data_IF_135052797026
#
_entry.id   IF_135052797026
#
_cell.length_a   1.000
_cell.length_b   1.000
_cell.length_c   1.000
_cell.angle_alpha   90.00
_cell.angle_beta   90.00
_cell.angle_gamma   90.00
#
_symmetry.space_group_name_H-M   'P 1'
#
loop_
_entity.id
_entity.type
_entity.pdbx_description
1 polymer ?
#
# COMPACT_ATOMS: atom_id res chain seq x y z
N UNK A 1 -26.19 32.43 19.27
CA UNK A 1 -25.95 32.27 17.66
C UNK A 1 -25.18 30.97 17.81
N UNK A 2 -25.62 29.89 17.98
CA UNK A 2 -24.02 28.77 17.49
C UNK A 2 -23.75 28.61 16.19
N UNK A 3 -22.53 28.87 16.48
CA UNK A 3 -21.54 28.78 14.71
C UNK A 3 -21.75 27.37 14.78
N UNK A 4 -22.70 26.95 13.18
CA UNK A 4 -22.38 25.69 12.54
C UNK A 4 -21.25 25.53 11.92
N UNK A 5 -20.31 24.78 12.97
CA UNK A 5 -19.14 23.87 12.55
C UNK A 5 -19.44 23.47 11.44
N UNK A 6 -19.15 23.61 10.23
CA UNK A 6 -19.04 23.57 8.91
C UNK A 6 -17.86 21.82 9.10
N UNK A 7 -18.24 21.01 9.41
CA UNK A 7 -17.85 19.40 9.30
C UNK A 7 -17.57 18.97 7.91
N UNK A 8 -16.45 19.63 7.76
CA UNK A 8 -15.93 19.32 6.10
C UNK A 8 -15.34 17.75 6.41
N UNK A 9 -16.53 16.84 5.22
CA UNK A 9 -14.88 16.07 5.70
C UNK A 9 -13.91 15.61 5.17
N UNK A 10 -12.81 15.32 5.77
CA UNK A 10 -11.51 15.18 5.41
C UNK A 10 -10.93 14.29 3.97
N UNK A 11 -10.77 14.34 3.00
CA UNK A 11 -11.11 13.66 1.86
C UNK A 11 -9.61 13.12 1.65
N UNK A 12 -9.24 11.72 2.68
CA UNK A 12 -7.90 11.46 2.14
C UNK A 12 -7.76 10.34 0.89
N UNK A 13 -6.61 10.91 0.30
CA UNK A 13 -6.34 10.57 -1.60
C UNK A 13 -5.64 9.34 -0.76
N UNK A 14 -6.10 8.26 -0.96
CA UNK A 14 -4.80 6.74 -0.49
C UNK A 14 -4.57 6.31 -1.74
N UNK A 15 -3.11 6.34 -1.62
CA UNK A 15 -2.67 5.48 -3.50
C UNK A 15 -3.46 4.16 -3.88
N UNK A 16 -3.67 4.23 -4.65
CA UNK A 16 -4.88 3.16 -5.36
C UNK A 16 -3.91 2.19 -6.14
N UNK A 17 -4.05 0.97 -5.46
CA UNK A 17 -3.46 -0.23 -6.44
C UNK A 17 -4.24 -0.77 -7.24
N UNK A 18 -3.90 -0.71 -8.48
CA UNK A 18 -4.52 -0.67 -10.29
C UNK A 18 -4.08 -2.21 -10.31
N UNK A 19 -2.86 -2.99 -10.07
CA UNK A 19 -2.45 -3.73 -10.21
C UNK A 19 -1.56 -5.25 -9.43
N UNK A 20 -1.75 -6.20 -9.48
CA UNK A 20 -0.61 -7.50 -8.72
C UNK A 20 -0.42 -8.28 -9.80
N UNK A 21 1.13 -8.70 -10.14
CA UNK A 21 1.41 -9.29 -11.26
C UNK A 21 2.42 -10.33 -10.43
N UNK A 22 2.17 -11.67 -11.07
CA UNK A 22 2.68 -12.66 -10.48
C UNK A 22 3.81 -13.58 -11.49
N UNK A 23 5.23 -13.54 -11.29
CA UNK A 23 6.04 -14.38 -12.56
C UNK A 23 6.77 -15.51 -11.60
N UNK A 24 6.30 -16.59 -11.31
CA UNK A 24 6.70 -17.65 -10.87
C UNK A 24 7.98 -18.43 -12.25
N UNK A 25 9.35 -18.27 -11.73
CA UNK A 25 10.36 -19.27 -12.25
C UNK A 25 10.99 -20.20 -11.33
N UNK A 26 11.90 -21.21 -11.86
CA UNK A 26 12.56 -21.95 -11.17
C UNK A 26 13.60 -21.37 -9.98
N UNK A 27 14.09 -20.64 -9.89
CA UNK A 27 15.08 -19.88 -8.66
C UNK A 27 13.90 -18.62 -8.02
N UNK A 28 13.25 -17.94 -8.93
CA UNK A 28 12.74 -16.85 -8.03
C UNK A 28 11.25 -16.48 -8.40
N UNK A 29 10.63 -15.97 -7.58
CA UNK A 29 9.23 -15.41 -8.07
C UNK A 29 9.34 -14.08 -7.51
N UNK A 30 8.58 -13.17 -8.79
CA UNK A 30 8.91 -11.78 -9.10
C UNK A 30 7.65 -11.43 -8.92
N UNK A 31 6.86 -10.77 -8.03
CA UNK A 31 5.87 -9.70 -7.68
C UNK A 31 6.15 -8.27 -8.02
N UNK A 32 5.02 -7.83 -8.90
CA UNK A 32 5.23 -6.53 -9.38
C UNK A 32 3.97 -5.90 -8.90
N UNK A 33 3.96 -4.82 -7.94
CA UNK A 33 2.17 -4.11 -7.33
C UNK A 33 2.66 -2.66 -8.48
N UNK A 34 1.48 -2.44 -9.07
CA UNK A 34 1.60 -1.58 -9.88
C UNK A 34 0.32 -0.56 -9.28
N UNK A 35 1.06 0.95 -8.52
CA UNK A 35 0.56 2.14 -8.18
C UNK A 35 0.46 2.85 -8.98
N UNK A 36 -1.01 3.72 -8.74
CA UNK A 36 -1.54 5.13 -9.03
C UNK A 36 -0.17 6.15 -8.70
N UNK A 37 0.58 6.14 -7.74
CA UNK A 37 1.40 6.89 -7.69
C UNK A 37 2.51 6.33 -6.93
N UNK A 38 4.05 6.91 -6.75
CA UNK A 38 4.79 6.46 -6.21
C UNK A 38 4.51 6.50 -4.73
N UNK A 39 5.03 5.61 -4.26
CA UNK A 39 4.86 4.91 -2.63
C UNK A 39 6.16 4.72 -1.74
N UNK A 40 6.55 5.02 -0.99
CA UNK A 40 7.33 4.78 0.00
C UNK A 40 7.10 3.66 0.58
N UNK A 41 7.51 2.90 0.67
CA UNK A 41 7.47 1.09 0.94
C UNK A 41 8.72 0.63 2.00
N UNK A 42 8.15 -0.14 2.76
CA UNK A 42 9.26 -1.46 3.63
C UNK A 42 8.78 -2.22 3.82
N UNK A 43 9.92 -3.27 3.68
CA UNK A 43 9.54 -4.84 3.45
C UNK A 43 10.22 -5.53 4.78
N UNK A 44 9.69 -6.49 5.15
CA UNK A 44 10.46 -7.43 6.03
C UNK A 44 9.74 -9.33 6.33
N UNK A 45 10.17 -9.92 6.88
CA UNK A 45 10.12 -11.30 7.09
C UNK A 45 9.37 -11.87 8.11
N UNK A 46 8.58 -13.09 8.10
CA UNK A 46 8.20 -13.39 9.41
C UNK A 46 8.49 -14.62 9.47
N UNK A 47 8.48 -15.15 10.61
CA UNK A 47 8.70 -17.15 10.70
C UNK A 47 7.31 -17.40 11.12
N UNK A 48 7.19 -18.68 10.98
CA UNK A 48 6.37 -19.53 11.63
C UNK A 48 4.74 -18.82 11.07
N UNK A 49 4.18 -19.40 10.16
CA UNK A 49 4.74 -19.30 8.84
C UNK A 49 5.47 -19.02 8.29
N UNK A 50 6.48 -19.02 7.10
CA UNK A 50 7.49 -17.82 6.37
C UNK A 50 6.51 -17.31 5.70
N UNK A 51 6.66 -15.57 5.57
CA UNK A 51 5.94 -14.81 5.01
C UNK A 51 6.85 -13.68 4.84
N UNK A 52 6.86 -12.70 3.69
CA UNK A 52 7.05 -11.64 3.44
C UNK A 52 6.15 -10.40 3.73
N UNK A 53 6.32 -9.82 4.09
CA UNK A 53 5.34 -8.52 4.37
C UNK A 53 6.03 -7.26 3.34
N UNK A 54 5.22 -6.50 2.81
CA UNK A 54 5.32 -5.04 2.17
C UNK A 54 4.50 -4.46 2.75
N UNK A 55 5.04 -3.36 3.26
CA UNK A 55 4.36 -2.19 4.20
C UNK A 55 4.46 -0.94 3.05
N UNK A 56 3.10 -0.89 2.71
CA UNK A 56 2.89 0.55 1.83
C UNK A 56 2.50 1.67 2.59
N UNK A 57 3.39 2.66 2.64
CA UNK A 57 3.17 3.81 3.36
C UNK A 57 2.61 4.86 2.44
N UNK A 58 1.39 5.14 3.14
CA UNK A 58 1.02 6.86 2.62
C UNK A 58 2.21 7.73 2.61
N UNK A 59 2.70 8.43 1.10
CA UNK A 59 3.70 9.73 1.70
C UNK A 59 2.78 10.80 2.69
N UNK A 60 3.28 11.61 3.60
CA UNK A 60 2.90 12.13 4.19
C UNK A 60 2.41 13.73 4.31
#
# INVERSE_FOLDING_TARGET
MLPLCLLFPAVTLANALEGIRVWPSPDETRVVIDLKSEADYSYFSLSGPSRIVVDLKTPR
#
